data_IF_852757032132
#
_entry.id   IF_852757032132
#
_cell.length_a   1.000
_cell.length_b   1.000
_cell.length_c   1.000
_cell.angle_alpha   90.00
_cell.angle_beta   90.00
_cell.angle_gamma   90.00
#
_symmetry.space_group_name_H-M   'P 1'
#
loop_
_entity.id
_entity.type
_entity.pdbx_description
1 polymer ?
#
# COMPACT_ATOMS: atom_id res chain seq x y z
N UNK A 1 1.41 -29.84 -2.30
CA UNK A 1 0.80 -30.03 -0.78
C UNK A 1 -0.04 -28.95 -0.77
N UNK A 2 -0.85 -28.70 -0.13
CA UNK A 2 -1.80 -26.85 0.62
C UNK A 2 -1.04 -26.83 1.50
N UNK A 3 -0.71 -25.42 1.68
CA UNK A 3 -0.42 -25.24 3.07
C UNK A 3 -0.93 -23.84 3.24
N UNK A 4 -1.58 -23.46 4.79
CA UNK A 4 -2.44 -22.82 4.91
C UNK A 4 -1.88 -21.17 5.59
N UNK A 5 -2.05 -20.29 5.50
CA UNK A 5 -1.42 -19.35 5.65
C UNK A 5 -2.09 -18.64 7.07
N UNK A 6 -1.30 -18.55 7.98
CA UNK A 6 -2.51 -17.88 9.37
C UNK A 6 -1.82 -16.69 9.41
N UNK A 7 -2.68 -15.25 9.72
CA UNK A 7 -3.57 -15.63 9.96
C UNK A 7 -4.77 -14.99 9.09
N UNK A 8 -4.06 -14.92 7.61
CA UNK A 8 -5.33 -14.45 6.41
C UNK A 8 -6.14 -15.45 6.21
N UNK A 9 -5.85 -16.70 6.44
CA UNK A 9 -6.86 -18.05 5.79
C UNK A 9 -6.15 -18.33 4.50
N UNK A 10 -5.27 -18.00 3.71
CA UNK A 10 -4.83 -17.89 1.96
C UNK A 10 -4.58 -19.29 2.13
N UNK A 11 -4.97 -20.00 1.23
CA UNK A 11 -4.58 -21.46 0.82
C UNK A 11 -3.42 -21.82 -0.69
N UNK A 12 -2.05 -21.64 -0.27
CA UNK A 12 -1.26 -21.94 -1.44
C UNK A 12 -1.02 -23.31 -1.77
N UNK A 13 -1.00 -23.67 -2.84
CA UNK A 13 -0.55 -24.92 -3.58
C UNK A 13 0.77 -25.13 -4.00
N UNK A 14 1.52 -26.23 -2.84
CA UNK A 14 3.22 -26.22 -3.69
C UNK A 14 3.22 -27.05 -4.57
N UNK A 15 4.17 -26.95 -5.02
CA UNK A 15 4.71 -28.00 -6.25
C UNK A 15 5.49 -28.92 -5.94
N UNK A 16 6.06 -30.28 -6.54
CA UNK A 16 6.72 -31.12 -5.37
C UNK A 16 8.12 -30.39 -5.63
N UNK A 17 8.60 -31.11 -4.45
CA UNK A 17 9.88 -30.48 -3.40
C UNK A 17 9.99 -28.82 -3.67
N UNK A 18 9.24 -27.98 -3.98
CA UNK A 18 9.04 -26.76 -3.69
C UNK A 18 9.16 -25.99 -2.26
N UNK A 19 9.69 -25.06 -2.08
CA UNK A 19 10.04 -24.24 -0.63
C UNK A 19 8.20 -23.81 -0.58
N UNK A 20 8.04 -23.33 1.15
CA UNK A 20 6.85 -22.14 1.25
C UNK A 20 7.09 -21.29 0.68
N UNK A 21 7.91 -20.85 0.78
CA UNK A 21 8.30 -19.47 0.53
C UNK A 21 8.05 -19.12 -1.43
N UNK A 22 8.96 -20.32 -2.15
CA UNK A 22 8.91 -20.18 -3.33
C UNK A 22 7.49 -20.23 -3.90
N UNK A 23 6.58 -21.45 -3.54
CA UNK A 23 5.52 -21.17 -3.71
C UNK A 23 4.52 -20.22 -3.32
N UNK A 24 4.66 -19.12 -2.43
CA UNK A 24 3.87 -17.99 -2.28
C UNK A 24 4.28 -17.07 -2.93
N UNK A 25 5.25 -16.81 -3.19
CA UNK A 25 5.74 -15.93 -4.54
C UNK A 25 5.30 -16.53 -5.33
N UNK A 26 5.68 -17.20 -5.90
CA UNK A 26 4.95 -18.11 -8.12
C UNK A 26 3.36 -17.25 -7.58
N UNK A 27 3.02 -17.57 -6.46
CA UNK A 27 1.39 -17.66 -6.48
C UNK A 27 1.11 -15.50 -6.62
N UNK A 28 2.32 -15.27 -6.28
CA UNK A 28 2.20 -13.46 -6.14
C UNK A 28 2.06 -13.21 -4.35
N UNK A 29 1.89 -13.49 -3.85
CA UNK A 29 2.20 -13.21 -2.05
C UNK A 29 3.52 -12.12 -2.34
N UNK A 30 3.01 -11.02 -1.57
CA UNK A 30 4.52 -10.51 -0.67
C UNK A 30 4.76 -11.06 0.12
N UNK A 31 6.21 -11.57 0.81
CA UNK A 31 6.36 -12.41 1.70
C UNK A 31 7.55 -11.93 2.67
N UNK A 32 7.88 -11.65 3.23
CA UNK A 32 9.24 -11.17 4.34
C UNK A 32 10.43 -12.23 3.57
N UNK A 33 11.41 -11.64 3.22
CA UNK A 33 12.65 -12.11 2.81
C UNK A 33 13.56 -11.77 2.57
N UNK A 34 14.73 -12.20 3.06
CA UNK A 34 16.25 -11.38 3.09
C UNK A 34 17.06 -12.74 2.10
N UNK A 35 17.73 -13.20 3.26
CA UNK A 35 18.94 -14.06 2.64
C UNK A 35 18.84 -15.46 1.73
N UNK A 36 17.43 -15.74 2.02
CA UNK A 36 17.42 -17.40 1.77
C UNK A 36 17.96 -18.77 2.03
N UNK A 37 18.46 -18.60 3.03
CA UNK A 37 19.74 -19.32 3.44
C UNK A 37 19.20 -19.81 5.09
N UNK A 38 18.30 -19.23 5.72
CA UNK A 38 17.59 -19.36 6.90
C UNK A 38 18.58 -18.69 8.18
N UNK A 39 19.53 -17.27 7.86
CA UNK A 39 20.43 -16.76 8.65
C UNK A 39 19.86 -15.35 9.45
N UNK A 40 18.99 -15.00 8.22
CA UNK A 40 18.38 -13.73 8.50
C UNK A 40 16.96 -14.33 9.56
N UNK A 41 16.23 -15.17 9.94
CA UNK A 41 14.72 -15.45 10.18
C UNK A 41 13.78 -14.60 10.16
N UNK A 42 13.94 -13.43 9.08
CA UNK A 42 12.84 -12.55 8.40
C UNK A 42 11.48 -13.16 7.84
N UNK A 43 12.17 -14.70 7.16
CA UNK A 43 10.83 -15.92 6.82
C UNK A 43 10.35 -16.92 7.69
N UNK A 44 10.56 -16.51 8.90
CA UNK A 44 10.01 -17.36 10.14
C UNK A 44 8.56 -17.22 10.08
N UNK A 45 8.06 -18.15 10.13
CA UNK A 45 6.73 -19.09 10.29
C UNK A 45 6.54 -20.29 11.19
N UNK A 46 5.56 -19.61 12.27
CA UNK A 46 5.57 -21.47 12.86
C UNK A 46 4.76 -22.08 12.60
N UNK A 47 5.34 -23.39 12.69
CA UNK A 47 4.51 -24.73 12.43
C UNK A 47 3.47 -25.05 13.04
N UNK A 48 2.00 -24.97 12.82
CA UNK A 48 0.63 -25.28 13.54
C UNK A 48 0.25 -26.59 13.29
N UNK A 49 0.38 -26.70 12.12
CA UNK A 49 -0.48 -28.57 11.69
C UNK A 49 0.50 -28.88 10.75
N UNK A 50 0.94 -30.47 10.57
CA UNK A 50 1.23 -30.98 9.22
C UNK A 50 2.89 -31.09 9.58
N UNK A 51 3.66 -31.26 8.66
CA UNK A 51 5.16 -31.46 8.47
C UNK A 51 5.75 -31.05 7.31
N UNK A 52 6.81 -30.40 7.54
CA UNK A 52 8.23 -29.74 6.44
C UNK A 52 9.50 -30.60 7.04
N UNK A 53 10.08 -30.75 5.64
CA UNK A 53 11.17 -30.65 5.73
C UNK A 53 12.23 -29.77 5.39
N UNK A 54 13.47 -29.67 6.68
CA UNK A 54 14.03 -28.25 6.56
C UNK A 54 15.29 -28.63 7.07
N UNK A 55 16.46 -28.46 6.29
CA UNK A 55 17.67 -29.42 6.25
C UNK A 55 18.27 -30.46 6.75
N UNK A 56 17.23 -31.12 6.26
CA UNK A 56 17.50 -32.58 6.13
C UNK A 56 16.71 -33.12 7.15
N UNK A 57 15.90 -32.63 7.89
CA UNK A 57 15.14 -33.25 9.20
C UNK A 57 13.72 -32.64 8.86
N UNK A 58 12.60 -33.51 9.25
CA UNK A 58 11.54 -33.38 9.70
C UNK A 58 11.10 -32.62 10.96
N UNK A 59 10.08 -32.18 10.85
CA UNK A 59 9.54 -31.09 11.49
C UNK A 59 8.16 -31.04 11.79
N UNK A 60 7.76 -31.39 12.92
CA UNK A 60 5.86 -31.26 12.75
C UNK A 60 5.70 -30.26 13.94
N UNK A 61 6.06 -29.40 14.39
CA UNK A 61 5.96 -28.51 15.45
C UNK A 61 7.07 -27.24 15.26
N UNK A 62 6.80 -25.98 15.62
CA UNK A 62 7.90 -24.70 15.73
C UNK A 62 8.35 -23.88 15.12
N UNK A 63 9.33 -23.04 15.29
CA UNK A 63 9.78 -22.63 14.36
C UNK A 63 10.27 -23.27 13.28
N UNK A 64 9.77 -22.62 11.78
CA UNK A 64 10.45 -22.84 10.23
C UNK A 64 11.05 -21.41 9.70
N UNK A 65 11.86 -21.79 8.86
CA UNK A 65 12.36 -20.75 8.08
C UNK A 65 11.39 -21.20 6.32
N UNK A 66 10.58 -20.55 5.96
CA UNK A 66 9.52 -20.60 5.07
C UNK A 66 10.58 -20.81 3.97
N UNK A 67 11.66 -20.07 3.59
CA UNK A 67 12.66 -20.32 2.92
C UNK A 67 13.49 -21.09 2.45
N UNK A 68 13.15 -22.50 3.55
CA UNK A 68 14.23 -24.22 3.74
C UNK A 68 13.15 -24.66 4.08
N UNK A 69 11.93 -24.67 4.40
CA UNK A 69 11.03 -25.23 4.39
C UNK A 69 10.39 -25.85 3.36
N UNK A 70 10.20 -27.63 3.19
CA UNK A 70 9.38 -27.95 2.07
C UNK A 70 8.24 -28.76 2.64
N UNK A 71 7.06 -28.65 2.51
CA UNK A 71 5.96 -29.48 2.88
C UNK A 71 5.74 -30.68 2.22
N UNK A 72 5.82 -31.52 3.52
CA UNK A 72 5.79 -33.26 3.33
C UNK A 72 4.31 -33.57 3.40
N UNK A 73 2.98 -32.83 3.58
CA UNK A 73 1.77 -32.83 3.82
C UNK A 73 1.13 -31.92 3.70
N UNK A 74 -0.39 -31.72 4.05
CA UNK A 74 -0.88 -30.49 4.21
C UNK A 74 -0.48 -30.05 5.35
N UNK A 75 -0.55 -28.78 5.46
CA UNK A 75 0.77 -27.88 6.44
C UNK A 75 -0.45 -26.39 6.87
N UNK A 76 -0.41 -26.34 8.48
CA UNK A 76 -0.97 -24.84 8.68
C UNK A 76 0.34 -24.34 9.30
N UNK A 77 0.83 -22.87 8.91
CA UNK A 77 1.85 -22.02 9.23
C UNK A 77 0.98 -21.20 9.30
N UNK A 78 1.66 -20.15 10.82
CA UNK A 78 1.08 -18.85 11.35
C UNK A 78 2.93 -18.25 10.54
N UNK A 79 2.34 -16.93 9.52
CA UNK A 79 3.00 -16.46 8.70
C UNK A 79 2.35 -15.29 8.58
N UNK A 80 2.39 -14.40 10.06
CA UNK A 80 1.75 -12.85 9.95
C UNK A 80 1.99 -11.96 9.10
N UNK A 81 3.34 -11.93 8.77
CA UNK A 81 3.89 -10.85 7.49
C UNK A 81 4.06 -11.15 6.58
N UNK A 82 3.07 -12.12 5.56
CA UNK A 82 2.60 -12.39 4.23
C UNK A 82 1.39 -11.30 4.07
N UNK A 83 1.37 -10.78 3.24
CA UNK A 83 0.67 -9.75 2.80
C UNK A 83 -0.62 -10.17 1.64
N UNK A 84 -1.92 -10.13 1.94
CA UNK A 84 -2.93 -10.66 0.58
C UNK A 84 -2.68 -10.10 -0.67
N UNK A 85 -3.24 -11.32 -1.16
CA UNK A 85 -2.70 -10.74 -2.72
C UNK A 85 -3.29 -9.48 -3.61
N UNK A 86 -2.10 -8.92 -3.77
CA UNK A 86 -2.80 -7.66 -4.36
C UNK A 86 -1.96 -6.27 -3.20
N UNK A 87 -2.05 -6.72 -2.10
CA UNK A 87 -1.67 -6.03 -0.44
C UNK A 87 -0.26 -5.44 -1.29
N UNK A 88 0.13 -4.23 -0.80
CA UNK A 88 1.08 -3.59 -0.98
C UNK A 88 2.22 -2.96 0.24
N UNK A 89 3.16 -3.41 0.14
CA UNK A 89 4.09 -3.17 1.80
C UNK A 89 4.35 -1.49 1.78
N UNK A 90 3.86 -0.94 3.25
CA UNK A 90 4.00 0.00 3.40
C UNK A 90 5.93 0.36 3.55
N UNK A 91 5.90 1.35 2.51
CA UNK A 91 7.19 1.71 2.85
C UNK A 91 7.83 3.94 2.98
N UNK A 92 8.33 4.16 3.84
CA UNK A 92 8.64 5.67 4.31
C UNK A 92 9.40 6.08 2.87
N UNK A 93 9.32 7.43 2.81
CA UNK A 93 9.77 8.08 1.55
C UNK A 93 10.53 9.22 2.32
N UNK A 94 11.27 9.93 1.92
CA UNK A 94 11.88 11.48 2.00
C UNK A 94 11.52 11.76 0.61
N UNK A 95 10.09 12.47 0.37
CA UNK A 95 9.95 13.49 -0.80
C UNK A 95 10.17 14.86 -0.41
N UNK A 96 10.40 14.87 -1.99
CA UNK A 96 10.85 16.90 -2.31
C UNK A 96 9.36 17.30 -2.23
N UNK A 97 9.33 18.74 -1.50
CA UNK A 97 7.76 19.60 -1.54
C UNK A 97 8.26 20.06 -3.25
N UNK A 98 7.80 19.73 -4.04
CA UNK A 98 7.90 20.43 -5.85
C UNK A 98 6.73 21.51 -5.65
N UNK A 99 6.04 21.39 -4.78
CA UNK A 99 4.70 23.03 -5.04
C UNK A 99 3.66 22.87 -3.45
N UNK A 100 3.45 23.46 -2.73
CA UNK A 100 2.67 24.11 -2.07
C UNK A 100 1.82 25.05 -1.95
N UNK A 101 0.70 24.90 -2.37
CA UNK A 101 -0.07 26.00 -2.92
C UNK A 101 -1.44 26.11 -2.53
N UNK A 102 -2.18 27.48 -2.39
CA UNK A 102 -3.89 27.40 -1.61
C UNK A 102 -4.90 27.51 -3.02
N UNK A 103 -5.37 27.25 -3.61
CA UNK A 103 -6.20 26.84 -4.17
C UNK A 103 -8.11 27.32 -4.13
N UNK A 104 -8.06 27.29 -3.02
CA UNK A 104 -9.34 28.34 -2.36
C UNK A 104 -10.19 27.32 -1.50
N UNK A 105 -11.33 28.01 -0.78
CA UNK A 105 -11.82 27.24 -0.10
C UNK A 105 -11.10 26.54 1.24
N UNK A 106 -9.99 27.17 1.52
CA UNK A 106 -8.66 26.71 2.62
C UNK A 106 -7.96 25.69 1.99
N UNK A 107 -8.46 24.81 0.79
CA UNK A 107 -7.52 23.54 0.32
C UNK A 107 -6.45 24.47 0.01
N UNK A 108 -5.14 23.44 -0.07
CA UNK A 108 -3.77 23.85 -0.40
C UNK A 108 -3.73 22.42 -1.65
N UNK A 109 -3.42 22.85 -2.34
CA UNK A 109 -2.82 21.39 -3.25
C UNK A 109 -0.98 21.55 -3.25
N UNK A 110 -0.90 20.03 -2.78
CA UNK A 110 0.56 20.08 -2.40
C UNK A 110 1.10 18.83 -3.46
N UNK A 111 2.50 19.09 -4.20
CA UNK A 111 3.49 18.28 -5.03
C UNK A 111 3.88 17.86 -4.14
N UNK A 112 4.58 16.05 -4.21
CA UNK A 112 5.23 15.67 -3.66
C UNK A 112 6.19 14.46 -4.54
N UNK A 113 7.64 15.10 -4.69
CA UNK A 113 8.40 14.37 -5.56
C UNK A 113 9.42 13.19 -4.51
N UNK A 114 9.19 12.14 -4.90
CA UNK A 114 9.83 10.80 -4.54
C UNK A 114 10.91 10.66 -5.14
N UNK A 115 12.03 10.05 -4.03
CA UNK A 115 13.65 10.15 -4.00
C UNK A 115 13.67 9.42 -5.95
N UNK A 116 14.77 9.26 -6.38
CA UNK A 116 15.48 8.90 -7.75
C UNK A 116 14.93 7.03 -7.67
N UNK A 117 15.05 6.49 -8.70
CA UNK A 117 14.76 5.32 -8.20
C UNK A 117 13.45 4.71 -8.87
N UNK A 118 13.26 3.39 -8.04
CA UNK A 118 11.97 3.11 -8.15
C UNK A 118 10.64 3.58 -8.04
N UNK A 119 9.80 4.07 -8.30
CA UNK A 119 8.83 4.50 -8.46
C UNK A 119 7.76 3.67 -7.10
N UNK A 120 7.23 4.97 -6.09
CA UNK A 120 6.35 4.33 -4.95
C UNK A 120 5.62 3.48 -5.55
N UNK A 121 4.97 2.14 -4.93
CA UNK A 121 3.68 1.33 -5.19
C UNK A 121 2.76 1.78 -4.52
N UNK A 122 1.37 2.01 -4.70
CA UNK A 122 0.13 2.33 -4.42
C UNK A 122 -0.68 1.84 -5.64
N UNK A 123 -2.11 1.61 -4.74
CA UNK A 123 -3.31 2.13 -5.84
C UNK A 123 -3.98 2.74 -5.71
N UNK A 124 -4.51 2.94 -6.74
CA UNK A 124 -5.42 4.50 -6.70
C UNK A 124 -6.60 4.67 -6.09
N UNK A 125 -6.78 5.82 -4.95
CA UNK A 125 -7.75 5.93 -4.11
C UNK A 125 -6.80 5.20 -2.67
N UNK A 126 -6.15 4.77 -2.44
CA UNK A 126 -5.01 4.59 -1.04
C UNK A 126 -5.04 6.26 -0.49
N UNK A 127 -4.07 6.21 0.52
CA UNK A 127 -3.50 7.34 1.39
C UNK A 127 -2.39 7.25 1.81
N UNK A 128 -1.31 8.49 1.72
CA UNK A 128 0.01 8.50 2.36
C UNK A 128 -0.32 8.92 4.30
N UNK A 129 0.72 8.95 4.96
CA UNK A 129 1.07 9.52 6.05
C UNK A 129 2.14 10.10 6.27
N UNK A 130 1.91 11.65 6.51
CA UNK A 130 2.51 12.66 6.48
C UNK A 130 3.62 12.88 8.05
N UNK A 131 4.52 12.89 8.62
CA UNK A 131 5.26 12.99 9.29
C UNK A 131 5.63 14.73 10.02
N UNK A 132 4.64 14.81 11.00
CA UNK A 132 4.91 16.51 11.54
C UNK A 132 5.72 16.31 12.81
N UNK A 133 6.16 17.96 13.03
CA UNK A 133 6.73 18.48 14.10
C UNK A 133 6.47 17.91 15.08
N UNK A 134 5.65 18.13 15.32
CA UNK A 134 4.87 17.35 17.10
C UNK A 134 5.61 15.66 16.82
N UNK A 135 5.94 15.00 16.10
CA UNK A 135 6.14 13.56 16.00
C UNK A 135 4.71 12.76 15.75
N UNK A 136 3.47 13.25 15.11
CA UNK A 136 1.90 12.97 14.84
C UNK A 136 2.15 12.79 13.19
N UNK A 137 1.31 12.17 12.82
CA UNK A 137 1.23 11.79 11.50
C UNK A 137 -0.35 12.34 11.02
N UNK A 138 -0.31 12.75 9.66
CA UNK A 138 -1.54 13.23 9.37
C UNK A 138 -1.92 12.75 8.14
N UNK A 139 -2.97 11.61 8.22
CA UNK A 139 -3.45 10.96 6.80
C UNK A 139 -4.11 12.49 5.78
N UNK A 140 -3.49 11.45 4.62
CA UNK A 140 -4.12 12.90 3.57
C UNK A 140 -4.19 11.69 2.22
N UNK A 141 -5.57 11.36 1.33
CA UNK A 141 -5.48 10.76 0.27
C UNK A 141 -4.20 10.83 -0.87
N UNK A 142 -3.98 10.05 -1.20
CA UNK A 142 -3.45 10.64 -2.67
C UNK A 142 -4.40 11.25 -3.78
N UNK A 143 -4.13 12.14 -4.21
CA UNK A 143 -4.84 12.45 -5.71
C UNK A 143 -4.21 12.15 -7.20
N UNK A 144 -2.86 12.13 -7.37
CA UNK A 144 -2.56 11.42 -8.12
C UNK A 144 -2.76 9.86 -8.25
N UNK A 145 -2.72 9.75 -9.79
CA UNK A 145 -2.77 7.74 -9.77
C UNK A 145 -1.19 7.46 -9.93
N UNK A 146 -1.30 6.20 -9.64
CA UNK A 146 -0.07 5.50 -9.74
C UNK A 146 0.92 5.39 -11.26
N UNK A 147 0.16 5.75 -11.55
CA UNK A 147 0.91 6.23 -13.22
C UNK A 147 1.55 7.53 -13.23
N UNK A 148 1.33 7.85 -12.27
CA UNK A 148 2.14 9.77 -12.35
C UNK A 148 3.51 9.11 -11.55
N UNK A 149 3.92 8.20 -11.72
CA UNK A 149 5.19 7.75 -11.03
C UNK A 149 5.90 8.05 -10.15
N UNK A 150 7.19 8.99 -10.06
CA UNK A 150 7.68 9.25 -8.90
C UNK A 150 6.28 10.69 -7.85
N UNK A 151 5.73 11.60 -8.91
CA UNK A 151 5.09 12.56 -8.28
C UNK A 151 3.66 11.96 -7.57
N UNK A 152 3.78 12.32 -6.79
CA UNK A 152 2.20 12.48 -5.80
C UNK A 152 1.94 13.61 -5.10
N UNK A 153 0.44 13.68 -5.60
CA UNK A 153 -0.40 14.71 -5.05
C UNK A 153 -1.65 14.65 -4.03
N UNK A 154 -1.57 15.35 -3.24
CA UNK A 154 -2.27 15.63 -2.36
C UNK A 154 -3.04 16.96 -1.90
N UNK A 155 -4.41 16.74 -1.62
CA UNK A 155 -4.97 18.35 -1.31
C UNK A 155 -5.56 18.02 0.35
N UNK A 156 -5.10 19.14 0.78
CA UNK A 156 -4.84 19.71 2.21
C UNK A 156 -5.97 20.69 2.98
N UNK A 157 -6.99 20.02 3.79
CA UNK A 157 -7.88 21.15 4.33
C UNK A 157 -7.10 22.05 5.33
N UNK A 158 -6.78 23.05 5.11
CA UNK A 158 -6.43 23.75 6.13
C UNK A 158 -6.67 25.22 7.23
N UNK A 159 -8.09 24.72 7.53
CA UNK A 159 -8.96 25.02 8.60
C UNK A 159 -8.31 25.03 10.02
N UNK A 160 -7.79 23.80 10.40
CA UNK A 160 -7.25 23.86 12.09
C UNK A 160 -6.41 24.01 11.65
N UNK A 161 -5.40 24.53 13.16
CA UNK A 161 -4.14 24.86 13.11
C UNK A 161 -3.22 24.26 13.01
N UNK A 162 -3.31 22.63 13.26
CA UNK A 162 -2.64 21.83 13.04
C UNK A 162 -2.50 20.82 11.38
N UNK A 163 -3.35 21.45 10.59
CA UNK A 163 -3.27 21.44 9.55
C UNK A 163 -2.03 22.65 8.59
N UNK A 164 -2.84 24.09 9.46
CA UNK A 164 -1.87 24.92 9.17
C UNK A 164 -0.02 24.89 9.24
N UNK A 165 -0.16 24.33 10.46
CA UNK A 165 1.14 23.90 11.06
C UNK A 165 2.09 23.11 9.80
N UNK A 166 1.48 22.25 9.20
CA UNK A 166 1.81 21.25 8.27
C UNK A 166 2.02 22.07 7.73
N UNK A 167 0.86 22.91 6.48
CA UNK A 167 1.54 23.68 5.35
C UNK A 167 2.56 24.45 5.19
N UNK A 168 3.00 25.61 6.54
CA UNK A 168 4.27 25.75 7.26
C UNK A 168 5.32 25.04 7.08
N UNK A 169 5.21 24.42 7.89
CA UNK A 169 6.39 22.87 7.71
C UNK A 169 6.66 22.27 6.48
N UNK A 170 5.90 22.26 6.07
CA UNK A 170 6.28 21.78 4.43
C UNK A 170 6.61 22.68 3.37
N UNK A 171 6.70 24.10 3.45
CA UNK A 171 6.83 25.52 2.60
C UNK A 171 8.38 25.83 3.47
N UNK A 172 8.24 25.67 4.36
CA UNK A 172 9.67 25.92 5.65
C UNK A 172 10.92 24.97 5.27
N UNK A 173 10.52 23.41 5.28
CA UNK A 173 11.57 22.59 5.00
C UNK A 173 11.69 22.33 3.53
N UNK A 174 11.09 22.20 2.41
CA UNK A 174 11.08 21.78 1.14
C UNK A 174 11.10 20.57 1.07
N UNK A 175 10.90 19.66 2.24
CA UNK A 175 10.77 17.79 2.06
C UNK A 175 9.66 17.93 2.90
N UNK A 176 9.24 16.49 2.41
CA UNK A 176 8.61 15.54 3.84
C UNK A 176 8.76 14.08 3.52
N UNK A 177 8.11 13.52 5.12
CA UNK A 177 8.56 12.25 5.17
C UNK A 177 7.02 11.55 4.99
N UNK A 178 7.13 10.71 4.42
CA UNK A 178 6.03 10.52 4.17
C UNK A 178 5.92 8.75 4.07
N UNK A 179 5.11 7.86 4.91
CA UNK A 179 4.64 6.61 5.05
C UNK A 179 3.51 6.17 3.95
N UNK A 180 3.98 5.03 3.12
CA UNK A 180 2.43 4.42 2.05
C UNK A 180 2.84 3.63 1.51
N UNK A 181 1.76 2.55 0.99
CA UNK A 181 0.43 3.33 1.13
C UNK A 181 -0.73 2.54 2.24
N UNK A 182 -1.81 2.97 2.29
CA UNK A 182 -2.77 2.93 3.45
C UNK A 182 -4.23 3.12 2.83
N UNK A 183 -4.80 2.29 3.36
CA UNK A 183 -6.47 2.25 3.45
C UNK A 183 -6.77 0.89 2.18
N UNK A 184 -8.02 0.49 2.06
CA UNK A 184 -8.40 -0.24 1.12
C UNK A 184 -9.48 -0.09 0.27
N UNK A 185 -9.96 1.52 0.58
CA UNK A 185 -11.31 1.83 -0.16
C UNK A 185 -10.16 2.41 -1.18
N UNK A 186 -9.86 1.64 -2.64
CA UNK A 186 -9.16 1.80 -3.77
C UNK A 186 -9.28 0.82 -4.98
N UNK A 187 -8.63 0.64 -6.42
CA UNK A 187 -8.72 0.20 -7.62
C UNK A 187 -7.88 -0.77 -7.86
N UNK A 188 -7.61 -1.45 -7.03
CA UNK A 188 -6.25 -2.97 -7.30
C UNK A 188 -6.61 -3.16 -8.50
N UNK A 189 -7.67 -3.40 -9.10
CA UNK A 189 -8.30 -3.82 -10.19
C UNK A 189 -9.06 -3.33 -11.06
N UNK A 190 -9.67 -3.17 -12.29
CA UNK A 190 -10.73 -1.90 -13.09
C UNK A 190 -11.66 -2.73 -12.77
N UNK A 191 -12.96 -2.63 -12.69
CA UNK A 191 -14.09 -3.30 -12.35
C UNK A 191 -14.51 -3.49 -14.24
N UNK A 192 -15.83 -4.19 -14.28
CA UNK A 192 -16.20 -4.44 -15.47
C UNK A 192 -17.70 -3.91 -15.09
N UNK A 193 -17.80 -2.52 -15.14
CA UNK A 193 -18.85 -1.54 -15.17
C UNK A 193 -18.27 -0.61 -14.73
N UNK A 194 -20.00 0.70 -14.91
CA UNK A 194 -19.44 2.01 -14.82
C UNK A 194 -19.38 2.46 -13.27
N UNK A 195 -19.09 3.31 -13.02
CA UNK A 195 -18.17 3.61 -11.53
C UNK A 195 -19.19 4.93 -11.48
N UNK A 196 -19.79 4.96 -9.72
CA UNK A 196 -20.22 6.42 -9.37
C UNK A 196 -19.30 6.74 -8.19
N UNK A 197 -18.56 7.74 -8.67
CA UNK A 197 -17.92 8.67 -7.32
C UNK A 197 -18.61 9.74 -6.91
N UNK A 198 -18.77 9.51 -5.48
CA UNK A 198 -19.00 10.85 -4.49
C UNK A 198 -18.07 11.18 -3.51
N UNK A 199 -17.96 12.22 -4.28
CA UNK A 199 -16.91 12.99 -2.71
C UNK A 199 -17.56 14.59 -2.45
N UNK A 200 -17.22 14.59 -1.37
CA UNK A 200 -17.22 16.09 -0.23
C UNK A 200 -15.92 16.72 0.19
N UNK A 201 -15.50 18.17 0.04
CA UNK A 201 -14.68 19.22 0.09
C UNK A 201 -13.63 18.30 -0.31
N UNK A 202 -12.32 18.16 0.04
CA UNK A 202 -11.10 17.40 -0.06
C UNK A 202 -10.73 16.12 -0.35
N UNK A 203 -12.18 15.45 -0.29
CA UNK A 203 -12.59 14.08 -0.55
C UNK A 203 -12.18 13.83 -2.24
N UNK A 204 -12.45 14.79 -2.46
CA UNK A 204 -12.10 14.84 -4.53
C UNK A 204 -10.84 14.64 -4.73
N UNK A 205 -9.67 14.48 -3.64
CA UNK A 205 -7.95 14.17 -3.73
C UNK A 205 -8.24 12.76 -4.15
N UNK A 206 -8.98 11.95 -3.50
CA UNK A 206 -9.33 10.09 -3.43
C UNK A 206 -9.79 10.02 -5.03
N UNK A 207 -11.16 10.34 -5.06
CA UNK A 207 -11.83 10.24 -6.31
C UNK A 207 -11.10 11.10 -7.73
N UNK A 208 -10.11 11.97 -8.05
CA UNK A 208 -8.88 11.99 -8.56
C UNK A 208 -8.34 10.89 -9.27
N UNK A 209 -7.59 10.91 -8.01
CA UNK A 209 -6.64 9.41 -8.25
C UNK A 209 -7.49 8.09 -8.95
N UNK A 210 -8.65 8.07 -8.62
CA UNK A 210 -9.15 6.54 -9.13
C UNK A 210 -9.35 7.48 -10.96
N UNK A 211 -10.18 8.25 -11.03
CA UNK A 211 -10.32 9.41 -12.35
C UNK A 211 -9.03 9.07 -13.34
N UNK A 212 -7.94 9.60 -12.57
CA UNK A 212 -6.81 9.57 -13.87
C UNK A 212 -6.16 8.14 -14.04
N UNK A 213 -6.66 7.50 -12.91
CA UNK A 213 -6.07 5.55 -12.91
C UNK A 213 -6.76 4.89 -14.17
N UNK A 214 -8.26 5.49 -14.27
CA UNK A 214 -9.38 4.58 -15.23
C UNK A 214 -8.68 5.04 -16.36
N UNK A 215 -8.81 6.66 -16.52
CA UNK A 215 -8.03 7.75 -17.57
C UNK A 215 -6.55 6.76 -18.55
N UNK A 216 -5.68 6.57 -17.55
CA UNK A 216 -4.90 5.73 -17.74
C UNK A 216 -4.26 4.61 -18.31
N UNK A 217 -5.35 3.94 -17.70
CA UNK A 217 -5.55 2.45 -18.26
C UNK A 217 -6.70 2.08 -19.24
N UNK A 218 -7.09 2.99 -20.04
CA UNK A 218 -8.21 3.12 -20.76
C UNK A 218 -9.98 2.91 -20.54
N UNK A 219 -9.63 2.85 -19.56
CA UNK A 219 -11.22 2.17 -19.05
C UNK A 219 -12.41 2.28 -19.59
N UNK A 220 -13.61 1.99 -20.33
CA UNK A 220 -14.03 1.78 -21.01
C UNK A 220 -15.62 2.09 -20.86
N UNK A 221 -15.70 2.30 -19.75
CA UNK A 221 -17.14 2.39 -18.88
C UNK A 221 -17.12 4.29 -18.47
N UNK A 222 -18.55 4.76 -18.34
CA UNK A 222 -18.66 5.96 -17.86
C UNK A 222 -18.38 6.28 -16.20
N UNK A 223 -17.48 7.12 -16.04
CA UNK A 223 -17.29 7.88 -14.50
C UNK A 223 -17.81 8.21 -14.38
N UNK A 224 -18.40 8.82 -13.57
CA UNK A 224 -20.11 9.48 -12.78
C UNK A 224 -19.38 10.38 -11.57
N UNK A 225 -18.90 11.47 -11.28
CA UNK A 225 -18.82 12.11 -10.15
C UNK A 225 -19.53 13.25 -9.31
N UNK A 226 -19.62 12.83 -8.08
CA UNK A 226 -21.13 14.10 -7.70
C UNK A 226 -19.91 14.33 -6.77
N UNK A 227 -19.86 16.09 -6.72
CA UNK A 227 -18.66 16.79 -5.47
C UNK A 227 -19.36 17.80 -4.90
N UNK A 228 -20.23 17.46 -4.07
CA UNK A 228 -20.66 18.23 -3.19
C UNK A 228 -19.21 19.24 -2.16
N UNK A 229 -19.74 20.56 -2.41
CA UNK A 229 -19.65 22.10 -1.75
C UNK A 229 -19.94 22.42 -1.00
N UNK A 230 -19.55 23.29 0.20
CA UNK A 230 -20.19 23.97 0.77
C UNK A 230 -20.73 25.25 0.76
N UNK A 231 -19.73 25.55 -0.48
CA UNK A 231 -20.31 26.99 -1.01
C UNK A 231 -18.78 26.72 -2.52
N UNK A 232 -19.84 27.73 -3.37
CA UNK A 232 -19.46 27.67 -5.12
C UNK A 232 -18.10 28.01 -4.99
N UNK A 233 -17.64 28.65 -4.02
CA UNK A 233 -16.02 29.17 -4.15
C UNK A 233 -15.11 28.50 -3.57
N UNK A 234 -15.60 27.54 -3.00
CA UNK A 234 -15.07 26.61 -2.42
C UNK A 234 -14.27 25.23 -3.79
N UNK A 235 -15.71 25.25 -4.66
CA UNK A 235 -14.89 24.64 -6.02
C UNK A 235 -13.53 24.85 -6.80
#
# INVERSE_FOLDING_TARGET
MRVTLQPSGAVIETLPGERILDAAQRLGYECPQSCRNGNCHICSALLVEGSVEQAGEIRNHGEIYTCLAVPQEDCVVLWDSVLALGELPVRTFACQVSECVEVGGDVWRVMLRAPAGKPPRYHAGQYLMIHRDDGEKSAFSMASAPESGRDLEIHVLAREASAQNLIKQLQREGMARVDLPFGDTHLGELPDGPLVLIAAGTGMGQMHSLIEHCRAKGFPYPVHVYWGMRRPEDF
#
